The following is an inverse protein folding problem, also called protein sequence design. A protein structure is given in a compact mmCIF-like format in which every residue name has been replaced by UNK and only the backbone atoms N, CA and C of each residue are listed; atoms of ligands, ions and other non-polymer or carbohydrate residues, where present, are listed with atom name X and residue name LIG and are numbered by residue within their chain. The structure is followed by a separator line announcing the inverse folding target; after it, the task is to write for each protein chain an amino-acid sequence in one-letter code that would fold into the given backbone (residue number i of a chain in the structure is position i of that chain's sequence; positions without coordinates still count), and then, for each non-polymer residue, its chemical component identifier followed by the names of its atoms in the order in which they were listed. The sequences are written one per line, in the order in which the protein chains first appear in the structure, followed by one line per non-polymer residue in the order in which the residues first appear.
data_IF_407888381128
#
_entry.id   IF_407888381128
#
_cell.length_a   1.000
_cell.length_b   1.000
_cell.length_c   1.000
_cell.angle_alpha   90.00
_cell.angle_beta   90.00
_cell.angle_gamma   90.00
#
_symmetry.space_group_name_H-M   'P 1'
#
loop_
_entity.id
_entity.type
_entity.pdbx_description
1 polymer ?
#
# COMPACT_ATOMS: atom_id res chain seq x y z
N UNK A 1 -26.38 29.31 9.74
CA UNK A 1 -25.38 27.81 9.89
C UNK A 1 -25.56 28.14 11.43
N UNK A 2 -26.16 27.21 12.52
CA UNK A 2 -25.98 27.29 13.77
C UNK A 2 -24.86 26.48 14.01
N UNK A 3 -23.62 26.63 14.13
CA UNK A 3 -22.79 26.17 14.69
C UNK A 3 -22.76 25.28 16.10
N UNK A 4 -23.54 23.74 16.02
CA UNK A 4 -23.82 23.48 17.51
C UNK A 4 -22.03 22.82 18.02
N UNK A 5 -21.62 23.77 19.03
CA UNK A 5 -20.26 23.62 19.95
C UNK A 5 -20.93 22.44 20.98
N UNK A 6 -22.23 22.34 21.14
CA UNK A 6 -22.92 20.96 22.30
C UNK A 6 -22.65 19.62 21.62
N UNK A 7 -22.91 19.66 20.56
CA UNK A 7 -22.81 18.40 19.83
C UNK A 7 -21.28 18.31 19.55
N UNK A 8 -20.27 18.95 19.13
CA UNK A 8 -19.20 18.66 18.95
C UNK A 8 -18.32 18.11 20.82
N UNK A 9 -19.13 18.91 21.46
CA UNK A 9 -18.52 18.39 22.79
C UNK A 9 -18.86 17.48 23.66
N UNK A 10 -20.05 17.10 23.22
CA UNK A 10 -20.69 15.60 23.49
C UNK A 10 -20.09 14.77 22.38
N UNK A 11 -19.79 14.59 21.38
CA UNK A 11 -19.07 13.72 20.33
C UNK A 11 -17.15 13.84 21.00
N UNK A 12 -17.21 14.55 21.11
CA UNK A 12 -15.59 14.10 21.86
C UNK A 12 -15.26 13.84 23.33
N UNK A 13 -16.28 13.75 23.92
CA UNK A 13 -16.56 13.52 25.40
C UNK A 13 -16.27 11.58 24.94
N UNK A 14 -17.43 11.43 23.64
CA UNK A 14 -17.30 9.94 23.91
C UNK A 14 -15.82 9.20 23.33
N UNK A 15 -15.16 10.33 21.98
CA UNK A 15 -13.93 9.63 21.80
C UNK A 15 -12.88 9.48 22.58
N UNK A 16 -12.83 10.71 23.61
CA UNK A 16 -11.86 10.32 25.06
C UNK A 16 -12.43 9.19 25.85
N UNK A 17 -13.58 8.71 26.06
CA UNK A 17 -13.95 7.90 27.01
C UNK A 17 -13.55 6.45 26.32
N UNK A 18 -13.88 6.39 24.86
CA UNK A 18 -13.28 5.01 24.38
C UNK A 18 -11.54 5.28 24.34
N UNK A 19 -10.98 6.33 24.21
CA UNK A 19 -9.71 6.09 24.44
C UNK A 19 -8.96 6.04 25.62
N UNK A 20 -9.85 6.31 26.84
CA UNK A 20 -9.77 5.53 28.29
C UNK A 20 -9.53 4.35 28.46
N UNK A 21 -10.98 3.87 27.37
CA UNK A 21 -10.88 2.51 27.78
C UNK A 21 -10.03 1.95 27.22
N UNK A 22 -10.00 1.72 25.75
CA UNK A 22 -8.93 1.37 24.92
C UNK A 22 -7.23 1.25 25.90
N UNK A 23 -6.92 2.06 26.13
CA UNK A 23 -5.68 2.39 27.30
C UNK A 23 -6.06 1.68 28.14
N UNK A 24 -6.84 1.30 29.18
CA UNK A 24 -6.72 0.33 30.32
C UNK A 24 -6.91 -0.79 29.97
N UNK A 25 -7.47 -1.44 28.95
CA UNK A 25 -7.48 -2.61 28.46
C UNK A 25 -5.86 -3.11 27.97
N UNK A 26 -5.15 -2.02 27.64
CA UNK A 26 -3.60 -2.69 27.16
C UNK A 26 -3.13 -2.57 28.16
N UNK A 27 -2.83 -1.82 29.68
CA UNK A 27 -2.73 -1.84 30.85
C UNK A 27 -2.98 -3.28 31.35
N UNK A 28 -4.53 -3.59 31.08
CA UNK A 28 -4.62 -5.27 31.69
C UNK A 28 -5.50 -4.55 32.58
N UNK A 29 -6.00 -3.19 32.47
CA UNK A 29 -6.55 -2.73 34.04
C UNK A 29 -8.04 -2.83 33.57
N UNK A 30 -8.63 -2.95 32.43
CA UNK A 30 -10.23 -3.10 32.29
C UNK A 30 -10.14 -4.52 30.85
N UNK A 31 -11.26 -5.18 31.20
CA UNK A 31 -11.70 -5.99 30.40
C UNK A 31 -12.40 -5.76 29.16
N UNK A 32 -11.60 -7.05 28.09
CA UNK A 32 -12.42 -6.75 26.87
C UNK A 32 -12.90 -7.65 26.13
N UNK A 33 -14.28 -7.05 25.57
CA UNK A 33 -15.38 -7.90 25.06
C UNK A 33 -14.70 -8.77 23.66
N UNK A 34 -14.47 -10.14 24.07
CA UNK A 34 -13.83 -10.87 22.91
C UNK A 34 -14.63 -10.88 22.06
N UNK A 35 -14.43 -11.07 20.76
CA UNK A 35 -14.60 -11.33 19.10
C UNK A 35 -14.86 -12.80 18.86
N UNK A 36 -16.33 -13.18 18.45
CA UNK A 36 -16.41 -14.99 17.96
C UNK A 36 -15.32 -14.79 17.17
N UNK A 37 -14.98 -16.08 17.34
CA UNK A 37 -13.37 -16.78 16.74
C UNK A 37 -13.26 -16.82 15.62
N UNK A 38 -14.89 -17.18 14.73
CA UNK A 38 -14.90 -17.26 13.30
C UNK A 38 -14.62 -15.83 12.99
N UNK A 39 -15.49 -14.78 13.83
CA UNK A 39 -15.00 -12.94 12.99
C UNK A 39 -13.54 -12.73 13.09
N UNK A 40 -13.13 -13.07 14.19
CA UNK A 40 -11.23 -12.93 14.14
C UNK A 40 -10.36 -13.53 12.79
N UNK A 41 -10.58 -14.59 12.98
CA UNK A 41 -10.20 -15.12 11.04
C UNK A 41 -10.71 -14.78 10.25
N UNK A 42 -11.59 -14.54 10.43
CA UNK A 42 -12.12 -13.13 8.87
C UNK A 42 -11.28 -12.22 8.74
N UNK A 43 -11.42 -11.03 9.94
CA UNK A 43 -10.58 -10.25 10.06
C UNK A 43 -8.87 -10.40 9.15
N UNK A 44 -8.30 -11.29 10.13
CA UNK A 44 -7.13 -11.95 10.10
C UNK A 44 -6.66 -12.11 8.45
N UNK A 45 -7.78 -12.83 8.16
CA UNK A 45 -7.83 -13.04 6.45
C UNK A 45 -7.97 -11.59 5.48
N UNK A 46 -8.77 -11.00 6.08
CA UNK A 46 -9.15 -9.67 5.31
C UNK A 46 -7.75 -8.58 5.20
N UNK A 47 -7.05 -9.06 6.27
CA UNK A 47 -5.41 -7.92 6.75
C UNK A 47 -4.55 -8.37 5.68
N UNK A 48 -4.44 -9.87 5.73
CA UNK A 48 -3.35 -10.74 4.63
C UNK A 48 -4.33 -10.15 3.17
N UNK A 49 -4.87 -10.31 2.85
CA UNK A 49 -5.64 -10.05 1.87
C UNK A 49 -5.27 -8.94 0.80
N UNK A 50 -5.77 -7.81 1.99
CA UNK A 50 -5.05 -5.88 1.30
C UNK A 50 -3.59 -6.20 1.56
N UNK A 51 -3.09 -6.48 2.34
CA UNK A 51 -1.66 -6.16 2.75
C UNK A 51 -0.94 -6.75 1.33
N UNK A 52 -1.65 -8.35 0.87
CA UNK A 52 -0.79 -8.84 -0.40
C UNK A 52 -1.67 -8.64 -1.22
N UNK A 53 -2.48 -7.63 -1.45
CA UNK A 53 -2.75 -7.12 -3.04
C UNK A 53 -2.33 -6.27 -3.20
N UNK A 54 -1.68 -5.36 -2.42
CA UNK A 54 -0.93 -4.01 -2.32
C UNK A 54 0.05 -4.10 -2.76
N UNK A 55 1.35 -5.25 -1.79
CA UNK A 55 2.29 -5.55 -2.48
C UNK A 55 2.38 -6.03 -4.23
N UNK A 56 1.67 -6.89 -4.39
CA UNK A 56 1.74 -7.47 -5.78
C UNK A 56 1.34 -6.13 -7.16
N UNK A 57 0.30 -5.62 -6.51
CA UNK A 57 -0.18 -4.61 -7.21
C UNK A 57 1.06 -3.40 -7.72
N UNK A 58 1.64 -2.71 -6.24
CA UNK A 58 2.95 -2.05 -6.70
C UNK A 58 4.08 -2.45 -6.97
N UNK A 59 4.45 -4.13 -7.03
CA UNK A 59 5.66 -4.83 -7.81
C UNK A 59 5.23 -4.96 -9.20
N UNK A 60 4.09 -4.89 -9.83
CA UNK A 60 3.84 -5.58 -10.96
C UNK A 60 3.73 -3.56 -11.54
N UNK A 61 3.44 -2.89 -10.97
CA UNK A 61 3.42 -1.65 -11.85
C UNK A 61 5.28 -1.09 -11.83
N UNK A 62 5.97 -1.20 -10.52
CA UNK A 62 7.67 -1.27 -11.05
C UNK A 62 7.92 -1.61 -12.29
N UNK A 63 7.20 -3.38 -12.22
CA UNK A 63 7.49 -4.63 -13.61
C UNK A 63 7.41 -3.70 -14.46
N UNK A 64 6.21 -3.52 -14.81
CA UNK A 64 5.69 -2.51 -16.09
C UNK A 64 6.03 -1.10 -16.19
N UNK A 65 6.21 -0.02 -15.16
CA UNK A 65 6.98 0.98 -15.57
C UNK A 65 7.65 1.46 -14.42
N UNK A 66 9.60 0.84 -14.60
CA UNK A 66 10.29 1.40 -13.30
C UNK A 66 10.27 2.55 -13.63
N UNK A 67 10.02 3.47 -14.59
CA UNK A 67 9.78 5.10 -14.25
C UNK A 67 9.03 5.52 -13.22
N UNK A 68 9.65 6.00 -12.32
CA UNK A 68 8.80 6.55 -10.98
C UNK A 68 7.97 7.79 -11.45
N UNK A 69 8.36 8.83 -12.02
CA UNK A 69 8.15 9.83 -12.63
C UNK A 69 6.81 9.58 -13.72
N UNK A 70 7.05 8.57 -14.34
CA UNK A 70 5.74 8.20 -15.69
C UNK A 70 4.75 7.20 -15.07
N UNK A 71 4.61 6.82 -13.57
CA UNK A 71 3.92 6.58 -12.93
C UNK A 71 2.91 7.24 -12.22
N UNK A 72 3.64 8.34 -11.88
CA UNK A 72 2.99 9.52 -11.23
C UNK A 72 2.12 9.86 -12.50
N UNK A 73 2.43 10.29 -13.25
CA UNK A 73 1.66 10.95 -14.37
C UNK A 73 0.86 10.07 -14.50
N UNK A 74 0.95 8.45 -14.89
CA UNK A 74 0.02 7.68 -15.12
C UNK A 74 -1.03 7.93 -14.26
N UNK A 75 -0.58 7.44 -12.81
CA UNK A 75 -1.89 8.14 -11.67
C UNK A 75 -2.64 9.25 -11.68
N UNK A 76 -2.14 10.56 -12.44
CA UNK A 76 -3.00 11.57 -12.71
C UNK A 76 -3.73 11.91 -13.52
N UNK A 77 -3.30 10.94 -14.94
CA UNK A 77 -4.29 11.12 -15.94
C UNK A 77 -5.80 9.66 -15.26
N UNK A 78 -5.23 8.96 -14.87
CA UNK A 78 -6.52 7.75 -14.22
C UNK A 78 -7.01 8.62 -13.64
N UNK A 79 -6.81 9.74 -12.21
CA UNK A 79 -7.85 10.34 -11.12
C UNK A 79 -8.19 11.52 -12.03
N UNK A 80 -7.89 11.83 -13.64
CA UNK A 80 -8.38 13.14 -14.12
C UNK A 80 -9.36 12.61 -14.93
N UNK A 81 -10.10 11.30 -14.84
CA UNK A 81 -10.61 10.50 -16.19
C UNK A 81 -10.28 10.76 -17.86
N UNK A 82 -8.72 11.06 -17.93
CA UNK A 82 -8.26 11.59 -19.08
C UNK A 82 -7.25 10.60 -19.81
N UNK A 83 -7.46 10.74 -20.61
CA UNK A 83 -6.89 9.39 -21.90
C UNK A 83 -5.45 9.74 -21.52
N UNK A 84 -4.37 8.94 -21.15
CA UNK A 84 -3.03 9.23 -21.31
C UNK A 84 -2.61 9.03 -22.44
N UNK A 85 -1.55 9.87 -22.97
CA UNK A 85 -1.00 9.56 -24.32
C UNK A 85 -0.23 8.43 -24.11
N UNK A 86 -0.03 7.62 -25.72
CA UNK A 86 0.40 6.56 -25.78
C UNK A 86 1.60 6.75 -26.32
N UNK A 87 2.30 6.15 -24.78
CA UNK A 87 3.40 6.32 -25.16
C UNK A 87 4.24 5.73 -26.21
N UNK A 88 5.30 6.18 -26.93
CA UNK A 88 6.51 5.54 -27.58
C UNK A 88 7.35 4.77 -26.81
N UNK A 89 7.52 3.66 -27.25
CA UNK A 89 8.29 2.35 -26.46
C UNK A 89 9.51 2.81 -26.57
N UNK A 90 10.60 1.98 -26.13
CA UNK A 90 12.03 2.10 -26.47
C UNK A 90 12.32 1.48 -27.76
N UNK A 91 11.51 0.55 -27.96
CA UNK A 91 11.93 -0.53 -29.01
C UNK A 91 11.29 0.13 -30.68
N UNK A 92 10.11 0.86 -30.35
CA UNK A 92 9.58 2.03 -31.71
C UNK A 92 10.48 3.22 -31.50
N UNK A 93 11.28 3.67 -30.51
CA UNK A 93 11.67 4.75 -30.68
C UNK A 93 13.05 4.28 -31.46
N UNK A 94 14.21 3.21 -30.92
CA UNK A 94 15.17 2.90 -31.43
C UNK A 94 14.83 2.52 -33.36
N UNK A 95 13.61 1.90 -33.52
CA UNK A 95 13.16 1.82 -34.45
C UNK A 95 13.09 2.62 -35.47
N UNK A 96 12.71 3.52 -35.10
CA UNK A 96 12.22 5.29 -35.94
C UNK A 96 13.40 5.80 -36.25
N UNK A 97 14.54 5.89 -35.50
CA UNK A 97 15.68 5.94 -35.92
C UNK A 97 16.48 5.51 -37.24
N UNK A 98 16.26 3.90 -36.82
CA UNK A 98 16.70 3.18 -38.23
C UNK A 98 16.42 3.08 -39.60
N UNK A 99 14.63 3.55 -39.48
CA UNK A 99 14.40 3.79 -40.49
C UNK A 99 14.72 5.37 -41.09
N UNK A 100 14.48 6.45 -40.40
CA UNK A 100 15.44 7.33 -40.38
C UNK A 100 16.59 7.57 -41.23
N UNK A 101 17.79 7.27 -40.40
CA UNK A 101 19.01 6.56 -40.69
C UNK A 101 18.77 5.60 -42.09
N UNK A 102 18.27 4.82 -42.36
CA UNK A 102 18.26 3.87 -44.13
C UNK A 102 17.28 4.90 -44.97
N UNK A 103 16.70 5.94 -44.60
CA UNK A 103 16.13 6.96 -45.67
C UNK A 103 17.11 7.85 -46.15
N UNK A 104 18.32 8.14 -44.77
CA UNK A 104 19.56 8.93 -45.46
C UNK A 104 20.42 8.31 -46.61
N UNK A 105 20.60 6.88 -46.03
CA UNK A 105 21.38 5.91 -46.25
C UNK A 105 21.01 5.44 -48.01
N UNK A 106 19.72 5.00 -48.27
CA UNK A 106 19.29 5.01 -49.43
C UNK A 106 18.69 3.49 -49.29
N UNK A 107 17.64 3.03 -49.93
CA UNK A 107 17.76 1.85 -50.17
C UNK A 107 18.38 0.75 -51.24
N UNK A 108 19.32 1.11 -52.17
CA UNK A 108 19.81 0.83 -52.97
C UNK A 108 21.62 0.44 -52.26
N UNK A 109 21.47 0.71 -50.83
CA UNK A 109 22.51 -0.58 -50.01
C UNK A 109 22.46 -1.18 -49.49
N UNK A 110 23.00 -2.31 -49.02
CA UNK A 110 22.79 -3.21 -48.14
C UNK A 110 22.35 -2.83 -46.61
N UNK A 111 23.60 -1.48 -46.82
CA UNK A 111 23.34 -1.26 -44.80
C UNK A 111 21.48 -0.22 -44.76
N UNK A 112 21.52 0.42 -45.47
CA UNK A 112 20.30 0.85 -45.80
C UNK A 112 19.14 -0.12 -45.55
N UNK A 113 18.96 -0.97 -46.52
CA UNK A 113 18.06 -2.27 -46.90
C UNK A 113 17.93 -2.67 -45.26
N UNK A 114 19.35 -3.25 -45.32
CA UNK A 114 19.25 -4.24 -43.54
C UNK A 114 18.52 -3.15 -42.61
N UNK A 115 18.98 -1.87 -42.46
CA UNK A 115 18.00 -0.95 -41.64
C UNK A 115 17.03 -0.77 -41.57
N UNK A 116 15.87 -0.90 -42.69
CA UNK A 116 14.71 -1.01 -43.55
C UNK A 116 14.05 -1.91 -42.33
N UNK A 117 14.87 -3.19 -43.00
CA UNK A 117 14.19 -4.29 -42.14
C UNK A 117 14.21 -4.66 -41.00
N UNK A 118 15.58 -4.64 -40.00
CA UNK A 118 15.70 -4.29 -38.38
C UNK A 118 14.94 -3.10 -37.93
N UNK A 119 14.89 -2.22 -38.36
CA UNK A 119 13.42 -0.92 -37.79
C UNK A 119 12.34 -1.26 -38.20
N UNK A 120 11.87 -2.07 -39.18
CA UNK A 120 10.55 -2.39 -38.99
C UNK A 120 10.25 -3.32 -37.76
N UNK A 121 10.79 -4.48 -37.37
CA UNK A 121 10.81 -5.40 -36.64
C UNK A 121 10.52 -4.75 -35.25
N UNK A 122 12.15 -3.79 -35.17
CA UNK A 122 11.77 -2.92 -33.87
C UNK A 122 10.23 -2.27 -33.38
N UNK A 123 9.96 -1.50 -34.77
CA UNK A 123 8.80 -0.83 -34.52
C UNK A 123 7.48 -2.04 -34.13
N UNK A 124 8.09 -3.24 -34.63
CA UNK A 124 6.87 -3.92 -34.39
C UNK A 124 6.76 -4.77 -32.78
N UNK A 125 8.16 -5.21 -32.34
CA UNK A 125 8.30 -5.51 -31.00
C UNK A 125 7.65 -4.47 -30.17
N UNK A 126 8.13 -3.41 -29.79
CA UNK A 126 7.89 -2.14 -29.43
C UNK A 126 6.52 -2.23 -28.98
N UNK A 127 5.51 -2.51 -30.17
CA UNK A 127 3.95 -2.63 -30.77
C UNK A 127 3.45 -3.28 -29.81
N UNK A 128 3.64 -4.92 -29.67
CA UNK A 128 3.57 -5.89 -28.76
C UNK A 128 3.55 -5.40 -27.43
N UNK A 129 5.03 -4.83 -26.69
CA UNK A 129 5.05 -4.26 -25.70
C UNK A 129 4.36 -3.00 -25.57
N UNK A 130 3.26 -2.31 -25.95
CA UNK A 130 2.58 -1.91 -25.14
C UNK A 130 1.26 -1.79 -25.27
N UNK A 131 1.16 -2.92 -26.13
CA UNK A 131 -0.25 -3.77 -26.21
C UNK A 131 -0.38 -4.91 -25.07
N UNK A 132 1.31 -5.52 -24.56
CA UNK A 132 1.24 -5.95 -23.46
C UNK A 132 1.07 -5.01 -21.99
N UNK A 133 1.64 -4.27 -22.03
CA UNK A 133 1.49 -3.12 -20.89
C UNK A 133 0.23 -2.64 -20.45
N UNK A 134 -0.37 -2.20 -21.92
CA UNK A 134 -2.14 -1.74 -21.67
C UNK A 134 -2.76 -3.31 -20.97
N UNK A 135 -2.55 -4.11 -21.51
CA UNK A 135 -3.66 -5.44 -21.40
C UNK A 135 -3.15 -5.85 -19.45
N UNK A 136 -1.90 -6.09 -19.44
CA UNK A 136 -2.28 -6.36 -18.02
C UNK A 136 -2.22 -5.12 -16.97
N UNK A 137 -2.05 -3.54 -17.18
CA UNK A 137 -2.59 -2.76 -16.50
C UNK A 137 -4.38 -2.60 -16.55
N UNK A 138 -5.00 -2.97 -17.67
CA UNK A 138 -6.13 -3.10 -17.65
C UNK A 138 -7.30 -4.32 -17.08
N UNK A 139 -6.74 -5.59 -17.09
CA UNK A 139 -7.14 -7.12 -16.93
C UNK A 139 -6.44 -7.39 -15.16
N UNK A 140 -5.32 -6.69 -15.40
CA UNK A 140 -4.92 -7.03 -14.06
C UNK A 140 -4.37 -5.61 -12.86
N UNK A 141 -3.75 -4.92 -13.16
CA UNK A 141 -3.99 -3.43 -11.99
C UNK A 141 -5.14 -3.14 -11.84
N UNK A 142 -6.11 -2.76 -12.55
CA UNK A 142 -7.24 -2.00 -12.34
C UNK A 142 -7.78 -2.93 -11.28
N UNK A 143 -8.52 -4.08 -11.41
CA UNK A 143 -9.23 -4.77 -10.84
C UNK A 143 -8.82 -4.56 -9.55
N UNK A 144 -7.39 -5.09 -9.00
CA UNK A 144 -6.66 -4.75 -7.50
C UNK A 144 -6.83 -2.87 -7.13
N UNK A 145 -6.56 -2.70 -7.85
CA UNK A 145 -6.64 -0.94 -7.48
C UNK A 145 -7.84 -0.62 -7.19
N UNK A 146 -9.20 -1.00 -7.57
CA UNK A 146 -10.38 -0.93 -7.75
C UNK A 146 -11.11 -1.61 -6.27
N UNK A 147 -10.65 -2.83 -5.80
CA UNK A 147 -10.67 -3.32 -4.64
C UNK A 147 -10.05 -2.80 -3.21
N UNK A 148 -9.05 -2.10 -3.62
CA UNK A 148 -7.91 -1.42 -2.63
C UNK A 148 -8.94 -0.40 -2.37
N UNK A 149 -9.32 0.50 -3.28
CA UNK A 149 -10.00 2.26 -3.15
C UNK A 149 -11.43 2.09 -2.89
N UNK A 150 -12.28 1.05 -3.32
CA UNK A 150 -13.56 0.57 -3.11
C UNK A 150 -14.19 -0.35 -1.90
N UNK A 151 -13.87 -1.21 -2.10
CA UNK A 151 -14.27 -2.42 -0.99
C UNK A 151 -13.14 -2.11 0.08
N UNK A 152 -12.16 -2.14 -0.19
CA UNK A 152 -11.15 -2.48 1.29
C UNK A 152 -11.74 -0.82 2.04
N UNK A 153 -11.94 0.17 1.36
CA UNK A 153 -12.44 1.26 2.31
C UNK A 153 -13.41 1.09 3.25
N UNK A 154 -14.84 0.35 2.52
CA UNK A 154 -15.89 -0.15 3.07
C UNK A 154 -15.24 -1.08 4.46
N UNK A 155 -14.42 -2.27 4.28
CA UNK A 155 -14.34 -3.08 4.99
C UNK A 155 -13.63 -1.93 6.01
N UNK A 156 -12.21 -1.25 6.24
CA UNK A 156 -11.57 -0.75 6.84
C UNK A 156 -12.45 -0.09 7.46
N UNK A 157 -13.50 1.01 7.36
CA UNK A 157 -14.39 1.89 8.26
C UNK A 157 -15.39 0.80 8.84
N UNK A 158 -16.04 0.10 8.94
CA UNK A 158 -16.62 -0.83 9.13
C UNK A 158 -16.10 -1.34 10.21
N UNK A 159 -14.79 -2.60 10.21
CA UNK A 159 -13.93 -2.67 11.14
C UNK A 159 -13.66 -1.88 12.29
N UNK A 160 -13.38 -0.55 11.87
CA UNK A 160 -12.94 0.49 12.74
C UNK A 160 -14.38 1.31 13.71
N UNK A 161 -15.48 0.81 12.95
CA UNK A 161 -16.77 0.84 13.67
C UNK A 161 -16.97 0.37 15.16
N UNK A 162 -16.95 -1.22 14.60
CA UNK A 162 -17.09 -2.22 15.30
C UNK A 162 -16.14 -2.29 16.44
N UNK A 163 -14.86 -1.81 16.05
CA UNK A 163 -14.37 -1.63 17.41
C UNK A 163 -14.46 -0.62 18.40
N UNK A 164 -14.88 0.51 18.09
CA UNK A 164 -15.55 1.70 18.51
C UNK A 164 -16.87 1.02 19.10
N UNK A 165 -17.79 0.10 18.55
CA UNK A 165 -18.83 -0.30 19.16
C UNK A 165 -18.13 -1.09 20.59
N UNK A 166 -17.35 -1.93 20.16
CA UNK A 166 -16.89 -2.64 21.54
C UNK A 166 -16.30 -1.72 22.81
N UNK A 167 -16.04 -1.31 22.42
CA UNK A 167 -15.23 0.19 23.18
C UNK A 167 -16.11 0.47 24.05
N UNK A 168 -17.79 1.38 23.76
CA UNK A 168 -18.76 1.94 23.90
C UNK A 168 -19.21 0.31 24.42
N UNK A 169 -19.45 -0.75 24.40
CA UNK A 169 -20.19 -1.83 25.18
C UNK A 169 -19.17 -2.42 26.34
N UNK A 170 -17.87 -2.32 26.44
CA UNK A 170 -16.78 -2.11 27.57
C UNK A 170 -17.60 -1.03 28.53
N UNK A 171 -17.26 0.54 28.13
CA UNK A 171 -17.53 1.08 29.03
C UNK A 171 -18.92 1.14 29.96
N UNK A 172 -20.20 0.68 28.80
CA UNK A 172 -21.37 0.47 29.97
C UNK A 172 -21.48 -0.56 30.11
N UNK A 173 -21.16 -1.80 30.41
CA UNK A 173 -20.91 -2.97 31.18
C UNK A 173 -19.85 -2.34 32.77
N UNK A 174 -18.91 -1.78 32.13
CA UNK A 174 -17.85 -1.15 33.90
C UNK A 174 -19.10 -0.14 33.96
N UNK A 175 -19.60 1.14 33.35
CA UNK A 175 -20.75 1.93 33.97
C UNK A 175 -21.66 1.02 34.36
N UNK A 176 -22.58 -0.33 34.17
CA UNK A 176 -23.66 -1.07 34.92
C UNK A 176 -22.56 -1.59 35.96
N UNK A 177 -21.80 -1.99 36.29
CA UNK A 177 -21.27 -2.68 37.40
C UNK A 177 -20.71 -1.37 38.31
N UNK A 178 -20.25 -0.14 38.42
CA UNK A 178 -20.12 0.45 38.75
C UNK A 178 -21.57 1.45 39.74
N UNK A 179 -22.57 1.45 38.66
CA UNK A 179 -24.26 1.98 39.22
C UNK A 179 -25.08 0.46 40.38
N UNK A 180 -24.53 -0.83 40.09
CA UNK A 180 -24.93 -1.62 41.00
C UNK A 180 -24.49 -1.54 42.05
N UNK A 181 -23.26 -1.56 42.09
CA UNK A 181 -22.34 -1.44 43.33
C UNK A 181 -22.68 -0.35 44.44
N UNK A 182 -23.17 1.08 43.88
CA UNK A 182 -23.60 2.14 44.39
C UNK A 182 -25.45 1.95 44.74
N UNK A 183 -25.84 1.08 44.08
CA UNK A 183 -27.57 0.47 44.52
C UNK A 183 -27.45 -0.24 45.99
N UNK A 184 -26.45 -1.35 45.50
CA UNK A 184 -26.10 -2.16 46.86
C UNK A 184 -25.44 -1.33 47.74
N UNK A 185 -24.77 -0.55 47.74
CA UNK A 185 -24.11 -0.05 49.42
C UNK A 185 -25.16 1.62 49.42
N UNK A 186 -26.20 1.86 48.58
CA UNK A 186 -27.09 2.60 48.92
C UNK A 186 -28.71 1.47 49.72
N UNK A 187 -28.55 0.53 49.59
CA UNK A 187 -29.31 -0.62 50.32
C UNK A 187 -29.18 -0.76 51.54
N UNK A 188 -27.83 -0.68 51.79
CA UNK A 188 -26.97 -1.92 52.80
C UNK A 188 -26.41 -0.87 53.72
N UNK A 189 -27.09 0.48 53.92
CA UNK A 189 -26.88 1.22 54.75
C UNK A 189 -27.36 1.60 56.27
N UNK A 190 -27.35 1.44 57.25
CA UNK A 190 -28.13 1.25 58.10
C UNK A 190 -29.12 2.56 58.79
N UNK A 191 -30.44 2.31 58.83
CA UNK A 191 -31.43 3.51 59.23
C UNK A 191 -31.31 4.52 60.49
N UNK A 192 -30.00 4.65 60.58
CA UNK A 192 -29.55 5.11 62.35
C UNK A 192 -29.71 6.93 61.77
N UNK A 193 -30.23 7.25 60.46
CA UNK A 193 -29.84 8.54 60.16
C UNK A 193 -31.28 9.02 59.88
N UNK A 194 -32.44 9.95 60.56
CA UNK A 194 -33.89 9.99 60.21
C UNK A 194 -33.78 10.98 59.45
N UNK A 195 -32.53 11.68 58.74
CA UNK A 195 -32.59 12.56 57.47
C UNK A 195 -32.12 12.03 56.29
N UNK A 196 -32.03 10.50 56.07
CA UNK A 196 -31.73 10.11 54.75
C UNK A 196 -33.25 10.22 53.65
N UNK A 197 -33.20 11.04 52.55
CA UNK A 197 -34.00 11.71 51.95
C UNK A 197 -34.34 9.66 51.04
N UNK A 198 -35.41 9.63 50.99
CA UNK A 198 -36.01 8.50 50.11
C UNK A 198 -35.65 8.64 48.56
N UNK A 199 -35.41 10.21 48.31
CA UNK A 199 -34.67 10.32 46.59
C UNK A 199 -33.23 9.73 46.30
N UNK A 200 -32.51 9.53 47.57
CA UNK A 200 -30.92 9.10 47.22
C UNK A 200 -30.89 7.84 46.81
N UNK A 201 -31.96 6.60 47.87
CA UNK A 201 -32.24 4.80 46.90
C UNK A 201 -32.76 5.28 45.87
N UNK A 202 -33.48 5.71 45.83
CA UNK A 202 -34.39 6.04 44.42
C UNK A 202 -33.42 6.34 43.23
N UNK A 203 -32.83 7.70 43.40
CA UNK A 203 -31.61 7.65 42.18
C UNK A 203 -30.78 6.95 41.94
N UNK A 204 -30.10 6.40 43.01
CA UNK A 204 -29.29 5.14 42.90
C UNK A 204 -29.58 4.05 42.55
N UNK A 205 -30.65 3.43 42.15
CA UNK A 205 -31.74 2.61 41.38
C UNK A 205 -32.46 3.02 40.12
N UNK A 206 -32.56 4.58 40.01
CA UNK A 206 -32.81 5.12 38.75
C UNK A 206 -31.45 5.35 37.82
N UNK A 207 -30.54 5.51 38.28
CA UNK A 207 -28.95 5.38 37.69
C UNK A 207 -28.62 3.76 36.93
N UNK A 208 -29.21 2.67 38.06
CA UNK A 208 -29.29 1.33 37.63
C UNK A 208 -29.64 1.11 36.57
N UNK A 209 -30.62 1.50 36.63
CA UNK A 209 -32.09 1.07 35.69
C UNK A 209 -31.63 2.01 34.21
N UNK A 210 -30.82 2.85 34.01
CA UNK A 210 -30.62 3.86 33.22
C UNK A 210 -29.40 3.10 32.40
N UNK A 211 -28.11 2.64 32.98
CA UNK A 211 -27.35 2.01 32.77
C UNK A 211 -27.95 0.66 32.33
N UNK A 212 -28.66 0.28 32.68
CA UNK A 212 -29.09 -1.52 32.39
C UNK A 212 -29.81 -1.35 30.62
N UNK A 213 -30.68 0.08 31.19
CA UNK A 213 -30.85 0.36 29.33
C UNK A 213 -30.04 0.47 28.49
N UNK A 214 -29.21 1.69 29.22
CA UNK A 214 -27.89 1.58 27.80
C UNK A 214 -26.85 0.76 27.51
N UNK A 215 -26.63 0.21 28.20
CA UNK A 215 -25.74 -1.32 28.03
C UNK A 215 -26.59 -2.66 27.19
N UNK A 216 -28.15 -2.38 27.10
CA UNK A 216 -28.87 -3.29 26.31
C UNK A 216 -28.94 -2.53 24.93
N UNK A 217 -28.95 -1.46 24.94
CA UNK A 217 -28.43 -0.81 23.22
C UNK A 217 -27.22 -1.07 23.13
N UNK A 218 -26.56 -0.41 23.35
CA UNK A 218 -24.91 -0.80 23.50
C UNK A 218 -24.82 -2.11 23.30
N UNK A 219 -25.23 -3.25 23.52
CA UNK A 219 -24.81 -4.80 22.99
C UNK A 219 -26.00 -5.03 21.54
N UNK A 220 -26.76 -4.76 21.38
CA UNK A 220 -27.84 -4.43 19.88
C UNK A 220 -27.19 -3.92 19.01
N UNK A 221 -26.27 -2.63 19.35
CA UNK A 221 -25.67 -1.92 18.30
C UNK A 221 -24.44 -2.41 17.75
N UNK A 222 -23.88 -3.13 19.08
CA UNK A 222 -22.38 -4.13 18.58
C UNK A 222 -22.57 -5.09 17.45
N UNK A 223 -23.60 -5.99 18.38
CA UNK A 223 -23.95 -7.17 17.56
C UNK A 223 -24.55 -7.07 16.39
N UNK A 224 -25.38 -5.96 15.82
CA UNK A 224 -25.87 -5.14 14.49
C UNK A 224 -24.31 -4.94 13.36
N UNK A 225 -23.57 -4.24 14.51
CA UNK A 225 -21.92 -4.00 13.74
C UNK A 225 -21.14 -5.12 13.34
N UNK A 226 -21.37 -5.87 13.96
CA UNK A 226 -20.27 -7.38 13.99
C UNK A 226 -20.79 -7.95 12.53
N UNK A 227 -22.48 -7.94 12.75
CA UNK A 227 -22.84 -9.06 11.66
C UNK A 227 -22.77 -8.46 10.42
N UNK A 228 -23.21 -6.75 10.11
CA UNK A 228 -22.67 -5.65 8.95
C UNK A 228 -20.55 -6.60 8.57
N UNK A 229 -19.83 -6.23 10.03
CA UNK A 229 -18.35 -6.34 9.29
C UNK A 229 -18.25 -7.74 8.55
N UNK A 230 -19.21 -8.80 9.71
CA UNK A 230 -19.08 -10.20 9.39
C UNK A 230 -19.28 -10.54 7.67
N UNK A 231 -20.55 -9.56 7.14
CA UNK A 231 -21.13 -10.30 6.18
C UNK A 231 -19.89 -9.39 4.79
N UNK A 232 -19.57 -8.82 5.42
CA UNK A 232 -18.54 -8.04 4.27
C UNK A 232 -17.37 -8.83 4.23
N UNK A 233 -16.67 -8.89 5.49
CA UNK A 233 -15.48 -9.52 5.68
C UNK A 233 -15.76 -11.38 4.43
N UNK A 234 -16.57 -12.35 4.84
CA UNK A 234 -17.24 -12.86 4.38
C UNK A 234 -17.33 -12.87 2.69
N UNK A 235 -17.90 -11.54 2.16
CA UNK A 235 -17.56 -11.19 0.53
C UNK A 235 -15.93 -11.07 0.08
N UNK A 236 -15.17 -11.13 0.86
CA UNK A 236 -13.78 -11.11 0.42
C UNK A 236 -13.28 -12.55 -0.25
N UNK A 237 -14.33 -13.76 0.24
CA UNK A 237 -14.17 -14.65 -0.78
C UNK A 237 -14.59 -14.60 -2.30
N UNK A 238 -15.59 -14.13 -2.80
CA UNK A 238 -15.45 -13.52 -4.48
C UNK A 238 -14.95 -13.00 -4.74
N UNK A 239 -14.11 -11.56 -3.90
CA UNK A 239 -13.31 -10.99 -4.31
C UNK A 239 -11.65 -11.65 -4.91
N UNK A 240 -11.42 -12.98 -4.08
CA UNK A 240 -10.37 -14.08 -4.53
C UNK A 240 -10.45 -14.45 -5.87
N UNK A 241 -12.11 -14.93 -6.18
CA UNK A 241 -12.37 -15.52 -7.07
C UNK A 241 -12.33 -14.67 -8.32
N UNK A 242 -12.56 -13.11 -8.29
CA UNK A 242 -11.75 -12.35 -9.37
C UNK A 242 -10.42 -12.46 -9.45
N UNK A 243 -9.56 -12.00 -8.27
CA UNK A 243 -8.31 -12.24 -7.97
C UNK A 243 -7.51 -13.07 -8.84
N UNK A 244 -8.23 -14.20 -8.61
CA UNK A 244 -7.48 -15.65 -9.11
C UNK A 244 -7.30 -15.20 -10.79
N UNK A 245 -8.64 -14.68 -11.46
CA UNK A 245 -8.76 -15.14 -12.71
C UNK A 245 -7.80 -13.71 -13.16
N UNK A 246 -7.81 -12.41 -12.79
CA UNK A 246 -6.69 -11.42 -12.99
C UNK A 246 -5.52 -12.14 -13.07
N UNK A 247 -5.12 -12.96 -11.91
CA UNK A 247 -3.79 -13.56 -12.13
C UNK A 247 -3.48 -14.57 -13.44
N UNK A 248 -4.28 -15.43 -13.87
CA UNK A 248 -4.60 -16.18 -14.87
C UNK A 248 -4.58 -15.46 -16.49
N UNK A 249 -5.13 -14.00 -16.25
CA UNK A 249 -5.68 -13.20 -17.40
C UNK A 249 -3.69 -12.58 -17.35
N UNK A 250 -2.96 -11.99 -16.40
CA UNK A 250 -1.89 -11.41 -16.21
C UNK A 250 -0.66 -12.34 -16.91
N UNK A 251 -0.87 -14.01 -16.94
CA UNK A 251 0.47 -14.76 -17.39
C UNK A 251 -0.03 -14.97 -18.45
N UNK A 252 -1.44 -15.06 -18.76
CA UNK A 252 -1.62 -15.33 -20.25
C UNK A 252 -1.11 -14.12 -21.19
N UNK A 253 -0.91 -12.91 -20.57
CA UNK A 253 -0.57 -11.84 -21.87
C UNK A 253 0.83 -11.70 -21.48
N UNK A 254 1.56 -12.50 -20.63
CA UNK A 254 2.87 -12.39 -20.61
C UNK A 254 3.23 -13.59 -21.78
N UNK A 255 2.74 -14.51 -21.62
CA UNK A 255 2.85 -15.62 -22.46
C UNK A 255 3.00 -15.26 -23.87
N UNK A 256 1.52 -14.76 -24.69
CA UNK A 256 1.26 -14.23 -25.53
C UNK A 256 2.77 -13.31 -26.07
N UNK A 257 2.94 -12.26 -25.07
CA UNK A 257 3.93 -11.33 -25.47
C UNK A 257 5.31 -11.77 -25.69
N UNK A 258 5.79 -12.77 -24.99
CA UNK A 258 6.87 -13.04 -25.29
C UNK A 258 6.66 -14.18 -26.04
N UNK A 259 5.54 -15.09 -26.91
CA UNK A 259 5.75 -15.92 -27.64
C UNK A 259 5.98 -15.34 -29.61
N UNK A 260 5.15 -13.78 -28.76
CA UNK A 260 4.58 -12.76 -30.36
C UNK A 260 6.00 -12.17 -30.72
N UNK A 261 6.94 -11.91 -29.42
CA UNK A 261 8.30 -11.64 -29.40
C UNK A 261 9.47 -12.52 -30.27
N UNK A 262 9.15 -13.56 -29.57
CA UNK A 262 9.86 -14.42 -29.98
C UNK A 262 9.82 -15.02 -31.78
N UNK A 263 8.56 -14.94 -31.86
CA UNK A 263 7.57 -15.26 -33.37
C UNK A 263 8.57 -13.70 -34.39
N UNK A 264 8.76 -12.93 -34.20
CA UNK A 264 9.70 -11.63 -34.80
C UNK A 264 10.60 -11.58 -34.79
N UNK A 265 11.28 -11.83 -33.84
CA UNK A 265 12.71 -12.16 -33.99
C UNK A 265 13.25 -13.59 -35.31
N UNK A 266 12.70 -14.53 -34.97
CA UNK A 266 12.76 -15.62 -35.84
C UNK A 266 12.46 -15.32 -37.36
N UNK A 267 10.98 -14.09 -37.57
CA UNK A 267 11.59 -14.30 -38.78
C UNK A 267 12.02 -12.78 -38.95
N UNK A 268 12.89 -12.11 -38.37
CA UNK A 268 13.88 -10.89 -38.65
C UNK A 268 15.11 -11.43 -39.11
N UNK A 269 15.39 -12.57 -38.26
CA UNK A 269 16.71 -13.48 -38.87
C UNK A 269 16.29 -14.63 -40.17
N UNK A 270 14.67 -14.81 -40.29
CA UNK A 270 15.15 -15.86 -41.46
C UNK A 270 15.21 -14.66 -42.92
N UNK A 271 14.57 -13.27 -42.54
CA UNK A 271 14.68 -12.09 -43.61
C UNK A 271 15.90 -11.88 -43.73
N UNK A 272 16.90 -11.63 -42.96
CA UNK A 272 18.46 -11.21 -43.13
C UNK A 272 19.31 -11.97 -43.86
N UNK A 273 18.63 -13.59 -43.69
CA UNK A 273 19.21 -14.66 -44.13
C UNK A 273 19.42 -14.64 -46.06
N UNK A 274 18.13 -14.19 -45.72
CA UNK A 274 17.58 -14.26 -47.37
C UNK A 274 17.71 -13.25 -48.45
N UNK A 275 17.51 -12.13 -47.50
CA UNK A 275 19.09 -10.38 -48.25
C UNK A 275 20.36 -10.84 -48.09
N UNK A 276 21.10 -11.86 -47.35
CA UNK A 276 22.08 -11.81 -47.17
C UNK A 276 22.74 -13.01 -48.91
N UNK A 277 22.11 -13.76 -48.89
CA UNK A 277 22.07 -14.41 -50.33
C UNK A 277 21.96 -14.12 -51.26
N UNK A 278 20.77 -12.95 -51.05
CA UNK A 278 20.56 -11.98 -52.40
C UNK A 278 21.64 -11.36 -53.07
N UNK A 279 22.19 -11.02 -52.00
CA UNK A 279 23.65 -9.96 -53.08
C UNK A 279 24.49 -10.64 -52.97
N UNK A 280 24.60 -12.18 -52.73
CA UNK A 280 25.77 -12.32 -53.00
C UNK A 280 27.45 -12.46 -52.33
N UNK A 281 26.72 -12.15 -51.14
CA UNK A 281 28.13 -12.07 -50.14
C UNK A 281 28.80 -13.42 -49.94
N UNK A 282 30.03 -13.64 -50.07
CA UNK A 282 31.02 -15.03 -49.71
C UNK A 282 30.93 -15.34 -48.25
N UNK A 283 30.44 -16.23 -47.79
CA UNK A 283 30.68 -16.69 -46.78
C UNK A 283 31.38 -16.48 -45.62
N UNK A 284 31.26 -16.09 -45.04
CA UNK A 284 32.73 -15.58 -43.47
C UNK A 284 31.64 -16.83 -42.12
N UNK A 285 31.73 -17.31 -42.54
CA UNK A 285 31.40 -18.55 -41.48
C UNK A 285 31.53 -18.33 -40.04
N UNK A 286 31.15 -17.35 -39.12
CA UNK A 286 31.50 -17.56 -37.75
C UNK A 286 29.84 -17.96 -36.90
N UNK A 287 30.21 -19.11 -37.14
CA UNK A 287 28.73 -19.73 -36.09
C UNK A 287 28.94 -19.73 -34.16
N UNK A 288 28.86 -18.93 -33.84
CA UNK A 288 28.71 -18.40 -32.38
C UNK A 288 26.96 -18.73 -31.74
N UNK A 289 26.53 -19.49 -31.91
CA UNK A 289 25.37 -19.43 -30.88
C UNK A 289 25.81 -20.22 -29.43
N UNK A 290 25.60 -19.74 -28.31
CA UNK A 290 25.72 -20.47 -27.22
C UNK A 290 23.79 -20.94 -27.25
N UNK A 291 23.67 -22.80 -27.58
CA UNK A 291 22.64 -23.04 -26.74
C UNK A 291 22.27 -22.85 -25.79
N UNK A 292 20.84 -22.79 -25.30
CA UNK A 292 20.64 -22.79 -23.84
C UNK A 292 20.34 -23.92 -23.18
N UNK A 293 21.30 -23.93 -21.84
CA UNK A 293 21.05 -25.30 -21.38
C UNK A 293 20.00 -25.39 -20.29
N UNK A 294 19.04 -26.38 -20.79
CA UNK A 294 17.84 -26.59 -19.69
C UNK A 294 18.65 -27.67 -19.01
N UNK A 295 18.71 -27.77 -17.35
CA UNK A 295 17.83 -28.52 -16.16
C UNK A 295 18.99 -29.83 -16.10
N UNK A 296 19.25 -30.16 -14.95
CA UNK A 296 18.97 -31.20 -14.38
C UNK A 296 20.25 -30.88 -12.91
N UNK A 297 19.46 -31.43 -11.75
CA UNK A 297 20.10 -31.58 -10.42
C UNK A 297 21.65 -32.48 -9.74
N UNK A 298 21.89 -31.50 -8.58
CA UNK A 298 23.29 -31.66 -7.83
C UNK A 298 22.84 -33.55 -7.52
N UNK A 299 23.91 -34.05 -6.35
CA UNK A 299 25.12 -33.32 -5.48
C UNK A 299 26.95 -34.12 -5.34
N UNK A 300 27.40 -33.16 -4.94
CA UNK A 300 28.20 -34.04 -3.88
C UNK A 300 29.88 -33.44 -3.76
N UNK A 301 30.53 -32.48 -3.23
CA UNK A 301 32.43 -33.36 -2.66
C UNK A 301 33.23 -31.61 -3.10
N UNK A 302 33.78 -31.51 -2.12
CA UNK A 302 34.88 -30.23 -2.24
C UNK A 302 35.97 -31.64 -1.58
N UNK A 303 37.25 -30.21 -1.24
CA UNK A 303 38.33 -29.28 -1.52
C UNK A 303 39.22 -30.17 -2.55
N UNK A 304 40.66 -29.28 -2.24
CA UNK A 304 41.04 -28.01 -1.64
C UNK A 304 42.42 -27.06 -1.99
N UNK A 305 42.61 -25.46 -1.33
CA UNK A 305 43.69 -25.16 -1.09
C UNK A 305 44.13 -24.31 -2.06
N UNK A 306 44.55 -22.81 -1.68
CA UNK A 306 45.38 -22.07 -2.08
C UNK A 306 45.31 -20.90 -2.06
N UNK A 307 46.14 -19.77 -0.80
CA UNK A 307 46.59 -18.78 -0.87
C UNK A 307 46.49 -17.23 -1.52
N UNK A 308 45.86 -16.31 -1.11
CA UNK A 308 46.89 -14.97 -1.02
C UNK A 308 46.85 -14.66 -2.52
N UNK A 309 46.41 -12.83 -2.14
CA UNK A 309 46.78 -11.25 -1.71
C UNK A 309 46.31 -10.19 -2.47
N UNK A 310 45.88 -9.00 -1.66
CA UNK A 310 46.34 -8.09 -1.82
C UNK A 310 46.16 -7.06 -2.67
N UNK A 311 45.12 -5.89 -2.15
CA UNK A 311 45.50 -4.13 -2.94
C UNK A 311 45.45 -3.72 -4.07
N UNK A 312 44.71 -2.27 -4.04
CA UNK A 312 45.18 -1.11 -4.60
C UNK A 312 43.57 -0.58 -5.20
N UNK A 313 44.10 1.30 -4.85
CA UNK A 313 44.55 2.27 -3.86
C UNK A 313 43.28 3.15 -4.40
N UNK A 314 43.61 4.24 -3.34
CA UNK A 314 43.07 5.68 -3.77
C UNK A 314 42.74 6.11 -4.80
N UNK A 315 42.23 7.19 -5.69
CA UNK A 315 42.04 8.43 -5.88
C UNK A 315 41.09 9.25 -6.10
N UNK A 316 41.11 10.22 -5.26
CA UNK A 316 40.13 11.51 -4.49
C UNK A 316 40.45 12.36 -6.01
N UNK A 317 39.68 12.87 -6.80
CA UNK A 317 39.55 13.78 -7.48
C UNK A 317 38.24 15.20 -7.53
N UNK A 318 38.56 16.19 -6.51
CA UNK A 318 37.54 17.47 -6.90
C UNK A 318 37.45 18.49 -7.96
N UNK A 319 36.54 18.12 -8.49
CA UNK A 319 36.16 19.83 -9.25
C UNK A 319 34.65 20.40 -8.85
N UNK A 320 34.49 21.58 -8.66
CA UNK A 320 33.43 22.30 -8.01
C UNK A 320 32.73 23.04 -9.19
N UNK A 321 31.00 22.95 -8.97
CA UNK A 321 30.10 23.72 -9.68
C UNK A 321 28.94 22.96 -9.43
N UNK A 322 27.56 23.90 -9.15
CA UNK A 322 27.07 24.75 -8.92
C UNK A 322 26.01 24.68 -8.41
N UNK A 323 25.78 26.07 -7.54
CA UNK A 323 24.82 26.24 -6.34
C UNK A 323 23.37 26.48 -7.17
N UNK A 324 22.69 25.65 -7.70
CA UNK A 324 21.54 26.13 -7.74
C UNK A 324 20.40 26.17 -6.94
N UNK A 325 20.18 26.75 -6.18
CA UNK A 325 18.96 27.09 -5.58
C UNK A 325 17.84 27.39 -6.34
N UNK A 326 16.62 26.36 -5.70
CA UNK A 326 14.98 26.58 -5.49
C UNK A 326 14.44 25.76 -5.71
N UNK A 327 13.38 25.42 -4.65
CA UNK A 327 12.94 26.02 -3.84
C UNK A 327 12.03 25.21 -2.66
N UNK A 328 12.13 26.21 -1.49
CA UNK A 328 11.90 26.01 0.17
C UNK A 328 10.65 24.78 0.06
N UNK A 329 10.28 24.56 0.85
CA UNK A 329 9.26 23.81 1.53
C UNK A 329 9.83 22.91 3.04
N UNK A 330 10.20 23.60 3.47
CA UNK A 330 9.71 23.46 4.85
C UNK A 330 10.62 22.62 6.02
N UNK A 331 11.58 21.70 5.98
CA UNK A 331 12.04 20.81 7.01
C UNK A 331 12.53 21.12 8.19
N UNK A 332 11.73 21.35 8.79
CA UNK A 332 12.03 21.80 10.66
C UNK A 332 12.97 20.79 11.71
N UNK A 333 12.89 20.92 12.57
CA UNK A 333 13.51 20.48 13.81
C UNK A 333 11.89 20.18 14.67
N UNK A 334 12.08 18.95 14.94
CA UNK A 334 11.15 18.78 16.26
C UNK A 334 11.20 17.69 17.15
N UNK A 335 10.52 18.53 18.81
CA UNK A 335 11.36 17.42 19.75
C UNK A 335 9.85 16.54 19.89
N UNK A 336 9.82 16.06 20.17
CA UNK A 336 8.72 14.72 20.93
C UNK A 336 8.59 15.13 21.95
N UNK A 337 7.30 15.29 22.68
CA UNK A 337 6.36 15.57 23.16
C UNK A 337 5.98 14.43 24.73
N UNK A 338 5.25 13.53 23.56
CA UNK A 338 5.22 12.39 24.16
C UNK A 338 5.25 11.00 23.35
N UNK A 339 5.76 9.40 23.78
CA UNK A 339 5.74 8.40 23.33
C UNK A 339 4.45 8.39 21.95
N UNK A 340 4.86 8.06 21.28
CA UNK A 340 3.66 7.30 20.37
C UNK A 340 4.37 6.37 19.66
N UNK A 341 3.24 4.75 19.51
CA UNK A 341 3.87 3.90 18.51
C UNK A 341 3.18 4.14 17.75
N UNK A 342 3.43 3.53 16.43
CA UNK A 342 3.49 3.80 14.88
C UNK A 342 2.17 2.47 14.90
N UNK A 343 0.82 2.61 14.32
CA UNK A 343 -0.03 1.73 13.48
C UNK A 343 0.02 1.26 12.66
N UNK A 344 1.23 1.39 11.37
CA UNK A 344 1.27 0.72 10.54
C UNK A 344 2.56 1.16 9.93
N UNK A 345 2.72 0.39 9.03
CA UNK A 345 4.41 0.60 8.43
C UNK A 345 4.49 2.23 7.46
N UNK A 346 3.71 3.18 7.62
CA UNK A 346 3.51 3.94 7.23
C UNK A 346 3.69 5.29 8.07
N UNK A 347 3.62 4.89 9.44
CA UNK A 347 3.85 5.80 10.33
C UNK A 347 5.08 5.80 11.41
N UNK A 348 5.80 6.46 12.04
CA UNK A 348 7.57 6.26 12.61
C UNK A 348 6.63 6.34 14.31
N UNK A 349 7.24 5.43 15.14
CA UNK A 349 7.14 5.03 15.96
C UNK A 349 8.34 6.31 17.03
N UNK A 350 7.44 7.02 17.77
CA UNK A 350 8.47 8.15 18.43
C UNK A 350 8.68 7.75 19.83
N UNK A 351 9.83 8.63 20.67
CA UNK A 351 10.15 8.72 21.88
C UNK A 351 10.07 9.88 22.55
N UNK A 352 9.36 9.97 23.50
CA UNK A 352 9.21 11.19 24.38
C UNK A 352 10.86 11.87 24.49
N UNK A 353 11.07 13.27 24.17
CA UNK A 353 11.93 14.08 24.38
C UNK A 353 12.88 13.65 23.15
N UNK A 354 13.03 13.19 22.29
CA UNK A 354 13.50 12.58 21.19
C UNK A 354 13.54 14.12 20.03
N UNK A 355 14.60 13.91 19.34
CA UNK A 355 14.67 15.42 18.19
C UNK A 355 14.77 14.87 16.77
N UNK A 356 13.81 14.81 16.31
CA UNK A 356 13.52 14.44 14.73
C UNK A 356 13.56 15.43 13.81
N UNK A 357 13.86 15.34 12.35
CA UNK A 357 13.65 15.90 11.32
C UNK A 357 11.95 15.79 10.75
N UNK A 358 11.31 16.68 10.39
CA UNK A 358 9.60 16.87 10.04
C UNK A 358 9.28 17.84 8.64
N UNK A 359 8.89 17.20 7.90
CA UNK A 359 8.42 18.23 6.34
C UNK A 359 7.00 17.73 6.15
N UNK A 360 6.45 18.80 5.81
CA UNK A 360 5.04 18.51 4.74
C UNK A 360 5.17 18.18 3.63
N UNK A 361 4.27 17.02 2.88
CA UNK A 361 4.48 16.65 1.95
C UNK A 361 3.22 16.97 0.82
N UNK A 362 2.81 17.65 -0.24
CA UNK A 362 1.80 17.76 -1.14
C UNK A 362 0.82 16.84 -0.58
N UNK A 363 -0.71 17.40 -0.36
CA UNK A 363 -1.88 16.11 -0.60
C UNK A 363 -1.87 15.52 1.07
N UNK A 364 -1.10 15.82 1.77
CA UNK A 364 -0.75 14.90 3.25
C UNK A 364 -1.82 16.43 4.01
N UNK A 365 -2.81 15.73 4.76
CA UNK A 365 -3.13 15.76 6.37
C UNK A 365 -2.82 16.75 7.13
N UNK A 366 -3.39 18.40 7.27
CA UNK A 366 -2.83 19.08 8.29
C UNK A 366 -2.41 18.74 9.74
N UNK A 367 -2.90 17.14 10.02
CA UNK A 367 -2.60 17.37 11.62
C UNK A 367 -1.44 16.34 11.31
N UNK A 368 -0.79 15.93 10.20
CA UNK A 368 0.07 15.06 9.85
C UNK A 368 1.87 15.68 9.73
N UNK A 369 2.73 15.65 9.67
CA UNK A 369 3.74 15.57 8.96
C UNK A 369 4.62 14.24 8.80
N UNK A 370 5.80 14.51 8.24
CA UNK A 370 6.78 13.29 7.76
C UNK A 370 8.21 13.26 8.67
N UNK A 371 8.24 12.13 9.81
CA UNK A 371 9.09 12.47 10.44
C UNK A 371 10.01 11.56 9.68
N UNK A 372 11.45 11.86 10.00
CA UNK A 372 12.68 11.27 9.74
C UNK A 372 13.74 11.06 11.05
N UNK A 373 14.01 10.20 11.16
CA UNK A 373 14.79 9.57 11.95
C UNK A 373 15.91 8.93 11.54
N UNK A 374 16.99 9.06 11.34
CA UNK A 374 18.34 8.45 10.52
C UNK A 374 18.02 7.74 9.60
N UNK A 375 17.68 6.71 8.97
CA UNK A 375 17.16 5.80 7.81
C UNK A 375 15.54 5.71 7.67
N UNK A 376 15.06 6.01 9.10
CA UNK A 376 13.50 5.62 9.10
C UNK A 376 12.93 6.59 9.39
N UNK A 377 11.75 6.45 8.12
CA UNK A 377 11.08 7.64 7.87
C UNK A 377 9.56 7.14 7.86
N UNK A 378 8.48 8.32 8.36
CA UNK A 378 6.92 7.71 8.28
C UNK A 378 6.23 9.17 9.06
N UNK A 379 5.14 8.61 8.94
CA UNK A 379 3.74 9.88 9.25
C UNK A 379 4.06 9.63 10.82
N UNK A 380 4.13 11.24 11.10
CA UNK A 380 3.64 11.26 12.98
C UNK A 380 2.89 12.39 13.29
N UNK A 381 2.03 12.46 13.97
CA UNK A 381 1.02 13.66 14.46
C UNK A 381 1.86 14.76 14.78
N UNK A 382 1.05 15.77 14.83
CA UNK A 382 1.47 17.25 14.62
C UNK A 382 1.50 17.59 16.16
N UNK A 383 0.24 16.96 17.31
CA UNK A 383 0.23 17.50 18.47
C UNK A 383 1.13 16.50 19.19
N UNK A 384 1.96 15.65 18.71
CA UNK A 384 2.75 15.16 19.53
C UNK A 384 3.87 15.85 19.31
N UNK A 385 4.96 16.82 18.84
CA UNK A 385 5.70 17.23 17.96
C UNK A 385 5.00 19.03 18.74
N UNK A 386 6.67 19.04 19.31
CA UNK A 386 7.13 21.08 19.40
C UNK A 386 8.07 21.07 18.37
N UNK A 387 8.02 21.78 17.27
CA UNK A 387 8.53 22.41 16.26
C UNK A 387 9.72 23.70 16.45
N UNK A 388 10.34 22.86 16.65
CA UNK A 388 11.81 23.79 16.89
C UNK A 388 11.83 24.75 15.49
N UNK A 389 11.96 26.34 15.39
CA UNK A 389 12.22 27.45 14.26
C UNK A 389 13.71 26.93 14.41
#
# INVERSE_FOLDING_TARGET
MDFNVKKLASDAGVFFTRAVQFTEEKLGQAEKTELDPHLENLIVRADSTKNWTEKILRQTEVLLQPNPSARIEEFIYDKLDKKLPSRTTNAELLGQYMLEAADEFGPGTPYGSTLVTVGEYQKRLGGAEREFLQTSAVTFLTPLRNFLEGDWRTISKEKRLLENRRLDLDICKARLKKAKQAEAKAAAAPDFQETRPRNYVLSASASALSAKHELRVAQVEFDRQAEVTRLLLEGISSTHLNHLRCLQDYAEAQATYYAQCHHYMQDLQRELTRCANAVGAPHSSAAVCPSPVSSAFLPGQSPPGGTVSFLSSQKSSTLAMEHTKLPVTGTRKAKVLYDYDAHDASELSLLADELIMVYTVPGMDPDWLIGERGNEKGKVPVTYLELLS
#
